data_IF_325702389805
#
_entry.id   IF_325702389805
#
_cell.length_a   1.000
_cell.length_b   1.000
_cell.length_c   1.000
_cell.angle_alpha   90.00
_cell.angle_beta   90.00
_cell.angle_gamma   90.00
#
_symmetry.space_group_name_H-M   'P 1'
#
loop_
_entity.id
_entity.type
_entity.pdbx_description
1 polymer ?
2 non-polymer ?
3 non-polymer ?
4 water ?
#
# COMPACT_ATOMS: atom_id res chain seq x y z
N UNK A 5 18.96 0.23 25.17
CA UNK A 5 19.25 1.53 24.53
C UNK A 5 17.94 2.29 24.58
N UNK A 6 17.98 3.60 24.79
CA UNK A 6 16.77 4.39 24.90
C UNK A 6 16.79 5.60 23.97
N UNK A 7 15.75 5.74 23.15
CA UNK A 7 15.66 6.86 22.24
C UNK A 7 14.44 7.72 22.52
N UNK A 8 14.44 8.94 22.00
CA UNK A 8 13.34 9.85 22.20
C UNK A 8 13.03 10.05 23.67
N UNK A 9 14.06 10.03 24.50
CA UNK A 9 13.89 10.21 25.92
C UNK A 9 13.21 9.05 26.61
N UNK A 10 11.97 8.75 26.25
CA UNK A 10 11.27 7.65 26.92
C UNK A 10 10.83 6.47 26.10
N UNK A 11 11.62 6.08 25.09
CA UNK A 11 11.29 4.92 24.26
C UNK A 11 12.44 3.91 24.23
N UNK A 12 12.18 2.67 24.65
CA UNK A 12 13.20 1.62 24.68
C UNK A 12 13.17 0.81 23.41
N UNK A 13 14.34 0.57 22.84
CA UNK A 13 14.45 -0.18 21.61
C UNK A 13 14.61 -1.67 21.87
N UNK A 14 13.82 -2.46 21.17
CA UNK A 14 13.89 -3.91 21.32
C UNK A 14 14.75 -4.48 20.20
N UNK A 15 14.18 -5.43 19.47
CA UNK A 15 14.80 -6.15 18.35
C UNK A 15 14.26 -5.71 16.98
N UNK A 16 15.01 -6.01 15.93
CA UNK A 16 14.59 -5.66 14.59
C UNK A 16 13.36 -6.45 14.22
N UNK A 17 12.42 -5.84 13.51
CA UNK A 17 11.23 -6.53 13.07
C UNK A 17 11.05 -6.27 11.58
N UNK A 18 11.90 -5.40 11.04
CA UNK A 18 11.87 -5.05 9.64
C UNK A 18 13.18 -4.38 9.25
N UNK A 19 13.56 -4.52 8.00
CA UNK A 19 14.78 -3.92 7.48
C UNK A 19 14.53 -3.71 6.00
N UNK A 20 14.68 -2.47 5.56
CA UNK A 20 14.50 -2.15 4.15
C UNK A 20 15.63 -1.23 3.73
N UNK A 21 15.56 -0.71 2.51
CA UNK A 21 16.60 0.18 2.00
C UNK A 21 16.56 1.47 2.82
N UNK A 22 15.34 1.84 3.22
CA UNK A 22 15.07 3.05 3.99
C UNK A 22 15.44 2.99 5.47
N UNK A 23 16.12 1.90 5.85
CA UNK A 23 16.55 1.74 7.24
C UNK A 23 16.10 0.46 7.92
N UNK A 24 16.19 0.45 9.23
CA UNK A 24 15.81 -0.68 10.04
C UNK A 24 14.59 -0.28 10.87
N UNK A 25 13.82 -1.25 11.33
CA UNK A 25 12.64 -0.98 12.13
C UNK A 25 12.74 -1.92 13.31
N UNK A 26 12.68 -1.35 14.52
CA UNK A 26 12.78 -2.09 15.76
C UNK A 26 11.47 -2.09 16.50
N UNK A 27 11.24 -3.10 17.34
CA UNK A 27 10.04 -3.13 18.17
C UNK A 27 10.51 -2.46 19.45
N UNK A 28 9.63 -1.78 20.14
CA UNK A 28 10.06 -1.12 21.36
C UNK A 28 8.88 -0.91 22.28
N UNK A 29 9.15 -0.24 23.40
CA UNK A 29 8.13 0.02 24.39
C UNK A 29 8.30 1.46 24.89
N UNK A 30 7.18 2.14 25.11
CA UNK A 30 7.18 3.51 25.64
C UNK A 30 7.28 3.31 27.14
N UNK A 31 8.33 3.85 27.74
CA UNK A 31 8.54 3.66 29.16
C UNK A 31 7.53 4.35 30.07
N UNK A 32 6.81 5.36 29.57
CA UNK A 32 5.81 6.05 30.40
C UNK A 32 4.55 5.21 30.66
N UNK A 33 3.92 4.71 29.61
CA UNK A 33 2.68 3.93 29.72
C UNK A 33 2.81 2.46 29.37
N UNK A 34 3.97 2.06 28.85
CA UNK A 34 4.22 0.67 28.47
C UNK A 34 3.50 0.20 27.20
N UNK A 35 3.12 1.14 26.35
CA UNK A 35 2.46 0.86 25.08
C UNK A 35 3.54 0.33 24.15
N UNK A 36 3.18 -0.56 23.23
CA UNK A 36 4.14 -1.13 22.30
C UNK A 36 4.19 -0.26 21.05
N UNK A 37 5.39 0.02 20.55
CA UNK A 37 5.55 0.85 19.38
C UNK A 37 6.60 0.30 18.43
N UNK A 38 6.66 0.82 17.22
CA UNK A 38 7.65 0.43 16.22
C UNK A 38 8.49 1.67 16.06
N UNK A 39 9.80 1.51 16.05
CA UNK A 39 10.71 2.64 15.93
C UNK A 39 11.48 2.52 14.65
N UNK A 40 11.21 3.42 13.72
CA UNK A 40 11.87 3.43 12.44
C UNK A 40 13.14 4.26 12.52
N UNK A 41 14.25 3.73 12.04
CA UNK A 41 15.53 4.41 12.05
C UNK A 41 16.01 4.62 10.63
N UNK A 42 16.23 5.87 10.26
CA UNK A 42 16.71 6.19 8.93
C UNK A 42 18.08 6.82 9.05
N UNK A 43 19.08 6.32 8.29
CA UNK A 43 20.41 6.92 8.39
C UNK A 43 20.40 8.29 7.69
N UNK A 44 21.00 9.31 8.29
CA UNK A 44 21.03 10.64 7.67
C UNK A 44 22.03 10.67 6.51
N UNK A 45 21.52 10.66 5.28
CA UNK A 45 22.39 10.68 4.12
C UNK A 45 21.77 11.47 2.97
N UNK A 46 22.63 12.08 2.16
CA UNK A 46 22.25 12.90 1.01
C UNK A 46 21.01 12.47 0.19
N UNK A 47 21.09 11.27 -0.38
CA UNK A 47 20.03 10.73 -1.22
C UNK A 47 18.77 10.17 -0.53
N UNK A 48 18.84 9.89 0.78
CA UNK A 48 17.71 9.33 1.51
C UNK A 48 16.53 10.29 1.76
N UNK A 49 15.31 9.86 1.37
CA UNK A 49 14.09 10.66 1.53
C UNK A 49 13.85 11.04 2.97
N UNK A 50 13.72 12.34 3.23
CA UNK A 50 13.48 12.83 4.58
C UNK A 50 12.41 12.01 5.31
N UNK A 51 12.68 11.67 6.56
CA UNK A 51 11.73 10.92 7.35
C UNK A 51 10.72 11.90 7.95
N UNK A 52 11.08 13.18 7.94
CA UNK A 52 10.20 14.24 8.47
C UNK A 52 8.95 14.38 7.60
N UNK A 53 9.07 14.15 6.30
CA UNK A 53 7.92 14.26 5.39
C UNK A 53 6.89 13.17 5.74
N UNK A 54 7.40 12.00 6.09
CA UNK A 54 6.53 10.91 6.47
C UNK A 54 5.78 11.27 7.75
N UNK A 55 6.49 11.82 8.73
CA UNK A 55 5.88 12.23 10.01
C UNK A 55 4.82 13.26 9.76
N UNK A 56 5.09 14.19 8.86
CA UNK A 56 4.10 15.22 8.53
C UNK A 56 2.85 14.55 7.95
N UNK A 57 3.04 13.64 6.98
CA UNK A 57 1.93 12.91 6.36
C UNK A 57 1.13 12.11 7.40
N UNK A 58 1.81 11.42 8.32
CA UNK A 58 1.13 10.67 9.37
C UNK A 58 0.27 11.64 10.19
N UNK A 59 0.83 12.81 10.53
CA UNK A 59 0.09 13.80 11.31
C UNK A 59 -1.13 14.32 10.52
N UNK A 60 -0.97 14.45 9.22
CA UNK A 60 -2.02 14.92 8.33
C UNK A 60 -3.18 13.91 8.32
N UNK A 61 -2.85 12.64 8.27
CA UNK A 61 -3.84 11.55 8.25
C UNK A 61 -4.30 11.06 9.61
N UNK A 62 -3.76 11.66 10.67
CA UNK A 62 -4.09 11.30 12.04
C UNK A 62 -5.59 11.36 12.25
N UNK A 63 -6.13 10.33 12.88
CA UNK A 63 -7.56 10.30 13.11
C UNK A 63 -8.28 9.50 12.03
N UNK A 64 -7.58 9.24 10.93
CA UNK A 64 -8.16 8.46 9.85
C UNK A 64 -8.09 6.95 10.16
N UNK A 65 -9.15 6.25 9.83
CA UNK A 65 -9.24 4.83 10.08
C UNK A 65 -8.20 4.08 9.31
N UNK A 66 -7.50 3.19 10.00
CA UNK A 66 -6.50 2.38 9.34
C UNK A 66 -5.17 3.03 9.11
N UNK A 67 -4.93 4.17 9.73
CA UNK A 67 -3.65 4.88 9.60
C UNK A 67 -3.12 4.84 11.02
N UNK A 68 -1.94 4.24 11.24
CA UNK A 68 -1.43 4.19 12.60
C UNK A 68 -1.19 5.56 13.22
N UNK A 69 -0.97 5.56 14.53
CA UNK A 69 -0.69 6.79 15.24
C UNK A 69 0.79 7.02 15.23
N UNK A 70 1.21 8.27 15.17
CA UNK A 70 2.61 8.62 15.18
C UNK A 70 2.83 9.24 16.56
N UNK A 71 4.02 9.11 17.12
CA UNK A 71 4.27 9.62 18.46
C UNK A 71 5.47 10.53 18.65
N UNK A 72 6.47 10.39 17.81
CA UNK A 72 7.66 11.19 17.97
C UNK A 72 8.55 11.15 16.73
N UNK A 73 9.27 12.23 16.50
CA UNK A 73 10.23 12.35 15.41
C UNK A 73 11.40 13.17 15.97
N UNK A 74 12.62 12.77 15.67
CA UNK A 74 13.77 13.50 16.18
C UNK A 74 15.02 12.91 15.59
N UNK A 75 16.17 13.36 16.03
CA UNK A 75 17.43 12.83 15.53
C UNK A 75 18.17 12.25 16.71
N UNK A 76 18.82 11.12 16.46
CA UNK A 76 19.58 10.42 17.47
C UNK A 76 20.85 10.01 16.72
N UNK A 77 21.96 10.69 17.01
CA UNK A 77 23.22 10.36 16.36
C UNK A 77 23.15 10.48 14.85
N UNK A 78 23.63 9.46 14.14
CA UNK A 78 23.63 9.46 12.68
C UNK A 78 22.29 8.96 12.12
N UNK A 79 21.23 9.02 12.93
CA UNK A 79 19.91 8.51 12.54
C UNK A 79 18.73 9.40 12.87
N UNK A 80 17.69 9.33 12.05
CA UNK A 80 16.43 10.06 12.29
C UNK A 80 15.52 8.91 12.77
N UNK A 81 14.70 9.15 13.78
CA UNK A 81 13.80 8.12 14.30
C UNK A 81 12.32 8.54 14.25
N UNK A 82 11.45 7.63 13.79
CA UNK A 82 10.01 7.89 13.72
C UNK A 82 9.41 6.78 14.56
N UNK A 83 8.60 7.13 15.54
CA UNK A 83 7.97 6.15 16.43
C UNK A 83 6.49 6.01 16.14
N UNK A 84 6.07 4.83 15.67
CA UNK A 84 4.67 4.57 15.32
C UNK A 84 4.12 3.46 16.20
N UNK A 85 2.81 3.20 16.07
CA UNK A 85 2.12 2.11 16.78
C UNK A 85 2.68 0.79 16.25
N UNK A 86 2.79 -0.24 17.09
CA UNK A 86 3.28 -1.55 16.66
C UNK A 86 2.12 -2.21 15.94
N UNK A 87 2.40 -2.79 14.78
CA UNK A 87 1.38 -3.46 14.00
C UNK A 87 1.72 -4.93 13.73
N UNK A 88 0.78 -5.64 13.12
CA UNK A 88 0.96 -7.04 12.81
C UNK A 88 1.69 -7.16 11.51
N UNK A 89 1.77 -8.36 10.92
CA UNK A 89 2.45 -8.60 9.66
C UNK A 89 1.71 -8.02 8.46
N UNK A 90 2.38 -7.99 7.31
CA UNK A 90 1.81 -7.43 6.07
C UNK A 90 1.03 -8.46 5.30
N UNK A 91 0.26 -8.02 4.31
CA UNK A 91 -0.50 -8.95 3.49
C UNK A 91 0.45 -9.80 2.68
N UNK A 92 1.69 -9.37 2.53
CA UNK A 92 2.64 -10.19 1.79
C UNK A 92 3.17 -11.26 2.74
N UNK A 93 3.28 -10.97 4.02
CA UNK A 93 3.76 -11.93 5.01
C UNK A 93 2.79 -13.09 5.13
N UNK A 94 1.52 -12.73 5.21
CA UNK A 94 0.44 -13.67 5.33
C UNK A 94 0.24 -14.55 4.09
N UNK A 95 0.73 -14.11 2.93
CA UNK A 95 0.62 -14.91 1.72
C UNK A 95 1.48 -16.15 1.88
N UNK A 96 2.63 -15.99 2.51
CA UNK A 96 3.53 -17.09 2.74
C UNK A 96 2.92 -18.10 3.69
N UNK A 97 1.93 -17.68 4.46
CA UNK A 97 1.27 -18.55 5.41
C UNK A 97 0.04 -19.27 4.82
N UNK A 98 -0.47 -18.75 3.72
CA UNK A 98 -1.64 -19.30 3.08
C UNK A 98 -1.44 -19.93 1.71
N UNK A 99 -0.27 -20.51 1.47
CA UNK A 99 -0.06 -21.14 0.18
C UNK A 99 0.30 -20.24 -0.98
N UNK A 100 0.58 -18.97 -0.69
CA UNK A 100 0.97 -17.97 -1.69
C UNK A 100 -0.16 -17.47 -2.58
N UNK A 101 -1.38 -17.49 -2.08
CA UNK A 101 -2.53 -17.01 -2.83
C UNK A 101 -3.66 -16.92 -1.85
N UNK A 102 -4.68 -16.12 -2.13
CA UNK A 102 -5.83 -15.95 -1.22
C UNK A 102 -7.12 -16.36 -1.94
N UNK A 103 -8.18 -16.63 -1.20
CA UNK A 103 -9.41 -17.05 -1.85
C UNK A 103 -10.17 -15.83 -2.22
N UNK A 104 -11.07 -15.96 -3.19
CA UNK A 104 -11.89 -14.83 -3.60
C UNK A 104 -12.49 -14.09 -2.38
N UNK A 105 -12.97 -14.83 -1.41
CA UNK A 105 -13.56 -14.22 -0.23
C UNK A 105 -12.58 -13.29 0.49
N UNK A 106 -11.36 -13.76 0.75
CA UNK A 106 -10.37 -12.94 1.43
C UNK A 106 -9.95 -11.74 0.60
N UNK A 107 -9.86 -11.91 -0.72
CA UNK A 107 -9.46 -10.80 -1.59
C UNK A 107 -10.54 -9.73 -1.64
N UNK A 108 -11.78 -10.14 -1.77
CA UNK A 108 -12.88 -9.18 -1.82
C UNK A 108 -13.02 -8.42 -0.50
N UNK A 109 -12.82 -9.09 0.63
CA UNK A 109 -12.95 -8.43 1.93
C UNK A 109 -11.79 -7.51 2.22
N UNK A 110 -10.60 -7.93 1.83
CA UNK A 110 -9.39 -7.13 2.01
C UNK A 110 -9.49 -5.93 1.06
N UNK A 111 -9.92 -6.19 -0.16
CA UNK A 111 -10.08 -5.16 -1.16
C UNK A 111 -10.91 -4.04 -0.57
N UNK A 112 -12.04 -4.36 0.01
CA UNK A 112 -12.88 -3.32 0.57
C UNK A 112 -12.17 -2.48 1.60
N UNK A 113 -11.32 -3.08 2.41
CA UNK A 113 -10.61 -2.31 3.41
C UNK A 113 -9.44 -1.55 2.80
N UNK A 114 -8.74 -2.17 1.85
CA UNK A 114 -7.60 -1.55 1.20
C UNK A 114 -8.06 -0.36 0.37
N UNK A 115 -9.26 -0.50 -0.19
CA UNK A 115 -9.82 0.55 -1.02
C UNK A 115 -10.26 1.74 -0.17
N UNK A 116 -10.70 1.47 1.05
CA UNK A 116 -11.11 2.57 1.91
C UNK A 116 -9.92 3.39 2.40
N UNK A 117 -8.77 2.74 2.58
CA UNK A 117 -7.54 3.43 3.03
C UNK A 117 -7.01 4.33 1.95
N UNK A 118 -6.99 3.85 0.71
CA UNK A 118 -6.50 4.63 -0.43
C UNK A 118 -7.42 5.84 -0.66
N UNK A 119 -8.71 5.65 -0.50
CA UNK A 119 -9.65 6.74 -0.67
C UNK A 119 -9.41 7.78 0.38
N UNK A 120 -9.22 7.36 1.62
CA UNK A 120 -8.93 8.30 2.71
C UNK A 120 -7.71 9.16 2.38
N UNK A 121 -6.71 8.56 1.74
CA UNK A 121 -5.48 9.26 1.39
C UNK A 121 -5.76 10.28 0.31
N UNK A 122 -6.59 9.88 -0.66
CA UNK A 122 -6.96 10.74 -1.75
C UNK A 122 -7.78 11.91 -1.27
N UNK A 123 -8.60 11.70 -0.25
CA UNK A 123 -9.43 12.77 0.27
C UNK A 123 -8.65 13.79 1.08
N UNK A 124 -7.40 13.47 1.36
CA UNK A 124 -6.52 14.38 2.08
C UNK A 124 -5.62 15.00 1.03
N UNK A 125 -5.99 14.80 -0.23
CA UNK A 125 -5.32 15.35 -1.41
C UNK A 125 -4.01 14.72 -1.79
N UNK A 126 -3.74 13.53 -1.28
CA UNK A 126 -2.49 12.88 -1.59
C UNK A 126 -2.72 11.67 -2.45
N UNK A 127 -1.69 11.28 -3.18
CA UNK A 127 -1.70 10.05 -3.95
C UNK A 127 -0.58 9.25 -3.31
N UNK A 128 -0.85 8.00 -3.01
CA UNK A 128 0.09 7.11 -2.37
C UNK A 128 1.35 6.82 -3.16
N UNK A 129 1.19 6.39 -4.39
CA UNK A 129 2.33 6.11 -5.25
C UNK A 129 3.22 4.92 -4.91
N UNK A 130 2.97 4.21 -3.82
CA UNK A 130 3.80 3.03 -3.51
C UNK A 130 2.92 1.85 -3.14
N UNK A 131 1.82 1.67 -3.87
CA UNK A 131 0.90 0.56 -3.58
C UNK A 131 1.59 -0.78 -3.74
N UNK A 132 1.61 -1.58 -2.66
CA UNK A 132 2.19 -2.92 -2.66
C UNK A 132 1.67 -3.65 -1.42
N UNK A 133 1.59 -5.00 -1.48
CA UNK A 133 1.07 -5.72 -0.31
C UNK A 133 1.91 -5.65 0.93
N UNK A 134 3.19 -5.31 0.76
CA UNK A 134 4.10 -5.21 1.89
C UNK A 134 3.75 -4.02 2.76
N UNK A 135 2.96 -3.10 2.23
CA UNK A 135 2.60 -1.88 2.97
C UNK A 135 1.26 -1.90 3.66
N UNK A 136 0.50 -2.98 3.50
CA UNK A 136 -0.77 -3.11 4.19
C UNK A 136 -0.48 -4.16 5.24
N UNK A 137 -0.59 -3.74 6.49
CA UNK A 137 -0.31 -4.59 7.64
C UNK A 137 -1.56 -4.74 8.44
N UNK A 138 -1.73 -5.85 9.15
CA UNK A 138 -2.93 -6.03 9.99
C UNK A 138 -2.60 -5.76 11.44
N UNK A 139 -3.61 -5.70 12.28
CA UNK A 139 -3.42 -5.42 13.71
C UNK A 139 -2.58 -6.39 14.52
N UNK A 140 -2.32 -6.03 15.78
CA UNK A 140 -1.52 -6.88 16.64
C UNK A 140 -2.39 -8.07 17.03
N UNK A 141 -1.78 -9.24 17.20
CA UNK A 141 -2.50 -10.47 17.57
C UNK A 141 -3.63 -10.36 18.61
N UNK A 142 -3.32 -9.96 19.84
CA UNK A 142 -4.39 -9.85 20.82
C UNK A 142 -4.83 -8.44 21.13
N UNK A 143 -5.67 -7.91 20.25
CA UNK A 143 -6.20 -6.56 20.38
C UNK A 143 -7.53 -6.44 19.65
N UNK A 144 -8.17 -5.29 19.78
CA UNK A 144 -9.45 -5.00 19.16
C UNK A 144 -9.45 -5.07 17.61
N UNK A 145 -8.45 -4.46 16.98
CA UNK A 145 -8.35 -4.40 15.52
C UNK A 145 -7.35 -5.37 14.91
N UNK A 146 -7.33 -6.60 15.40
CA UNK A 146 -6.41 -7.59 14.87
C UNK A 146 -6.70 -7.96 13.42
N UNK A 147 -7.93 -7.72 12.98
CA UNK A 147 -8.32 -8.03 11.60
C UNK A 147 -8.64 -6.76 10.82
N UNK A 148 -8.01 -5.66 11.21
CA UNK A 148 -8.19 -4.40 10.51
C UNK A 148 -6.95 -4.33 9.68
N UNK A 149 -7.07 -3.78 8.48
CA UNK A 149 -5.95 -3.64 7.57
C UNK A 149 -5.53 -2.18 7.56
N UNK A 150 -4.25 -1.95 7.81
CA UNK A 150 -3.67 -0.63 7.87
C UNK A 150 -2.74 -0.38 6.72
N UNK A 151 -2.49 0.91 6.42
CA UNK A 151 -1.51 1.30 5.39
C UNK A 151 -0.40 1.97 6.18
N UNK A 152 0.84 1.78 5.77
CA UNK A 152 1.98 2.38 6.44
C UNK A 152 2.92 2.82 5.33
N UNK A 153 4.01 3.48 5.68
CA UNK A 153 4.99 3.94 4.71
C UNK A 153 4.50 5.03 3.73
N UNK A 154 4.74 6.29 4.10
CA UNK A 154 4.33 7.43 3.29
C UNK A 154 5.51 8.23 2.68
N UNK A 155 6.62 7.56 2.43
CA UNK A 155 7.81 8.21 1.90
C UNK A 155 7.71 8.77 0.50
N UNK A 156 6.69 8.35 -0.25
CA UNK A 156 6.53 8.88 -1.60
C UNK A 156 5.16 9.35 -2.02
N UNK A 157 4.37 9.84 -1.06
CA UNK A 157 3.07 10.40 -1.40
C UNK A 157 3.38 11.75 -2.00
N UNK A 158 2.37 12.39 -2.54
CA UNK A 158 2.54 13.69 -3.19
C UNK A 158 1.18 14.32 -3.27
N UNK A 159 1.10 15.64 -3.33
CA UNK A 159 -0.19 16.30 -3.44
C UNK A 159 -0.56 16.24 -4.90
N UNK A 160 -1.79 15.80 -5.19
CA UNK A 160 -2.26 15.71 -6.57
C UNK A 160 -3.19 16.88 -6.89
N UNK A 161 -3.51 17.68 -5.90
CA UNK A 161 -4.36 18.83 -6.13
C UNK A 161 -4.05 19.74 -4.97
N UNK A 162 -4.00 21.04 -5.20
CA UNK A 162 -3.75 22.01 -4.13
C UNK A 162 -4.82 21.60 -3.09
N UNK A 163 -4.43 21.35 -1.84
CA UNK A 163 -5.38 20.96 -0.78
C UNK A 163 -6.58 21.86 -0.48
N UNK A 164 -6.42 23.17 -0.66
CA UNK A 164 -7.49 24.13 -0.39
C UNK A 164 -8.34 24.55 -1.59
N UNK A 165 -7.73 24.64 -2.77
CA UNK A 165 -8.42 25.05 -4.00
C UNK A 165 -8.97 23.89 -4.86
N UNK A 166 -8.55 22.67 -4.52
CA UNK A 166 -8.94 21.46 -5.24
C UNK A 166 -8.50 21.48 -6.71
N UNK A 167 -7.60 22.40 -7.05
CA UNK A 167 -7.07 22.51 -8.41
C UNK A 167 -6.18 21.30 -8.63
N UNK A 168 -6.45 20.52 -9.67
CA UNK A 168 -5.67 19.33 -9.92
C UNK A 168 -4.35 19.64 -10.59
N UNK A 169 -3.28 18.96 -10.21
CA UNK A 169 -1.96 19.18 -10.81
C UNK A 169 -2.00 18.85 -12.30
N UNK A 170 -1.10 19.46 -13.07
CA UNK A 170 -1.11 19.19 -14.50
C UNK A 170 -0.46 17.88 -14.90
N UNK A 171 -0.81 17.44 -16.12
CA UNK A 171 -0.30 16.23 -16.71
C UNK A 171 1.14 16.49 -17.20
N UNK A 172 2.11 15.79 -16.63
CA UNK A 172 3.50 15.94 -17.03
C UNK A 172 3.99 14.58 -17.49
N UNK A 173 5.10 14.56 -18.23
CA UNK A 173 5.68 13.34 -18.72
C UNK A 173 7.15 13.42 -18.39
N UNK A 174 7.91 12.48 -18.94
CA UNK A 174 9.35 12.41 -18.72
C UNK A 174 9.72 12.20 -17.26
N UNK A 175 8.83 11.58 -16.51
CA UNK A 175 9.08 11.30 -15.10
C UNK A 175 9.97 10.06 -14.95
N UNK A 176 10.69 10.00 -13.85
CA UNK A 176 11.56 8.86 -13.55
C UNK A 176 10.79 7.87 -12.68
N UNK A 177 10.82 6.62 -13.12
CA UNK A 177 10.12 5.52 -12.46
C UNK A 177 10.50 5.40 -10.98
N UNK A 178 9.48 5.31 -10.12
CA UNK A 178 9.67 5.21 -8.66
C UNK A 178 9.52 3.82 -7.98
N UNK A 179 8.28 3.51 -7.57
CA UNK A 179 7.97 2.28 -6.86
C UNK A 179 8.23 0.93 -7.49
N UNK A 180 7.71 -0.09 -6.82
CA UNK A 180 7.84 -1.49 -7.23
C UNK A 180 7.27 -1.75 -8.61
N UNK A 181 8.10 -2.26 -9.49
CA UNK A 181 7.68 -2.54 -10.86
C UNK A 181 6.49 -3.48 -10.96
N UNK A 182 6.47 -4.51 -10.14
CA UNK A 182 5.41 -5.49 -10.21
C UNK A 182 3.98 -4.99 -10.23
N UNK A 183 3.69 -3.98 -9.42
CA UNK A 183 2.32 -3.49 -9.29
C UNK A 183 1.97 -2.15 -9.92
N UNK A 184 2.95 -1.43 -10.46
CA UNK A 184 2.66 -0.10 -11.01
C UNK A 184 1.76 -0.03 -12.23
N UNK A 185 1.04 1.09 -12.32
CA UNK A 185 0.11 1.34 -13.43
C UNK A 185 0.89 1.38 -14.73
N UNK A 186 0.20 1.17 -15.85
CA UNK A 186 0.88 1.20 -17.13
C UNK A 186 1.43 2.60 -17.37
N UNK A 187 0.65 3.61 -17.00
CA UNK A 187 1.06 5.02 -17.11
C UNK A 187 2.40 5.25 -16.42
N UNK A 188 2.55 4.81 -15.19
CA UNK A 188 3.82 5.00 -14.50
C UNK A 188 4.96 4.52 -15.36
N UNK A 189 4.74 3.43 -16.11
CA UNK A 189 5.78 2.87 -16.99
C UNK A 189 6.11 3.74 -18.19
N UNK A 190 5.12 4.50 -18.65
CA UNK A 190 5.26 5.40 -19.80
C UNK A 190 5.82 6.76 -19.35
N UNK A 191 6.20 6.83 -18.09
CA UNK A 191 6.76 8.04 -17.53
C UNK A 191 5.82 9.19 -17.32
N UNK A 192 4.52 8.90 -17.24
CA UNK A 192 3.53 9.93 -17.02
C UNK A 192 3.31 10.21 -15.54
N UNK A 193 2.88 11.43 -15.24
CA UNK A 193 2.63 11.85 -13.86
C UNK A 193 1.49 11.01 -13.25
N UNK A 194 1.72 10.52 -12.04
CA UNK A 194 0.74 9.68 -11.36
C UNK A 194 -0.39 10.39 -10.64
N UNK A 195 -1.61 9.88 -10.80
CA UNK A 195 -2.78 10.41 -10.14
C UNK A 195 -3.62 9.32 -9.46
N UNK A 196 -4.78 9.70 -8.96
CA UNK A 196 -5.68 8.81 -8.27
C UNK A 196 -5.82 7.52 -9.03
N UNK A 197 -6.11 7.65 -10.31
CA UNK A 197 -6.27 6.48 -11.15
C UNK A 197 -5.13 5.48 -10.99
N UNK A 198 -3.91 5.96 -10.96
CA UNK A 198 -2.76 5.07 -10.86
C UNK A 198 -2.69 4.28 -9.57
N UNK A 199 -3.24 4.84 -8.51
CA UNK A 199 -3.25 4.18 -7.22
C UNK A 199 -4.29 3.05 -7.34
N UNK A 200 -5.43 3.40 -7.93
CA UNK A 200 -6.50 2.45 -8.13
C UNK A 200 -6.06 1.29 -9.01
N UNK A 201 -5.25 1.55 -10.03
CA UNK A 201 -4.77 0.49 -10.89
C UNK A 201 -3.71 -0.34 -10.23
N UNK A 202 -2.84 0.25 -9.43
CA UNK A 202 -1.82 -0.54 -8.77
C UNK A 202 -2.47 -1.46 -7.74
N UNK A 203 -3.58 -1.02 -7.16
CA UNK A 203 -4.28 -1.83 -6.16
C UNK A 203 -4.92 -3.03 -6.87
N UNK A 204 -5.48 -2.80 -8.06
CA UNK A 204 -6.07 -3.87 -8.85
C UNK A 204 -5.01 -4.91 -9.24
N UNK A 205 -3.77 -4.47 -9.43
CA UNK A 205 -2.70 -5.41 -9.76
C UNK A 205 -2.40 -6.21 -8.52
N UNK A 206 -2.52 -5.58 -7.37
CA UNK A 206 -2.27 -6.29 -6.14
C UNK A 206 -3.36 -7.34 -5.89
N UNK A 207 -4.60 -7.00 -6.24
CA UNK A 207 -5.73 -7.89 -6.09
C UNK A 207 -5.56 -9.15 -6.95
N UNK A 208 -5.17 -9.00 -8.20
CA UNK A 208 -4.95 -10.15 -9.10
C UNK A 208 -3.76 -11.00 -8.63
N UNK A 209 -2.76 -10.35 -8.06
CA UNK A 209 -1.61 -11.05 -7.52
C UNK A 209 -2.10 -11.95 -6.36
N UNK A 210 -2.97 -11.41 -5.51
CA UNK A 210 -3.54 -12.16 -4.40
C UNK A 210 -4.24 -13.38 -4.98
N UNK A 211 -5.09 -13.15 -5.96
CA UNK A 211 -5.87 -14.18 -6.62
C UNK A 211 -5.11 -15.29 -7.34
N UNK A 212 -4.19 -14.93 -8.23
CA UNK A 212 -3.45 -15.92 -9.01
C UNK A 212 -2.19 -16.46 -8.37
N UNK A 213 -1.71 -15.78 -7.33
CA UNK A 213 -0.48 -16.19 -6.69
C UNK A 213 0.72 -15.57 -7.40
N UNK A 214 0.52 -15.03 -8.59
CA UNK A 214 1.60 -14.39 -9.34
C UNK A 214 1.04 -13.63 -10.53
N UNK A 215 1.85 -12.76 -11.13
CA UNK A 215 1.41 -11.99 -12.27
C UNK A 215 2.22 -12.44 -13.49
N UNK A 216 1.63 -12.31 -14.67
CA UNK A 216 2.28 -12.73 -15.92
C UNK A 216 3.64 -12.14 -16.19
N UNK A 217 3.90 -10.96 -15.65
CA UNK A 217 5.18 -10.28 -15.86
C UNK A 217 6.24 -10.41 -14.78
N UNK A 218 6.12 -11.44 -13.94
CA UNK A 218 7.09 -11.68 -12.87
C UNK A 218 8.32 -12.46 -13.35
N UNK A 219 9.49 -12.07 -12.86
CA UNK A 219 10.73 -12.71 -13.23
C UNK A 219 10.91 -12.77 -14.74
N UNK A 220 11.20 -11.62 -15.35
CA UNK A 220 11.34 -11.55 -16.82
C UNK A 220 12.57 -12.07 -17.59
N UNK A 221 13.68 -11.31 -17.64
CA UNK A 221 14.86 -11.78 -18.40
C UNK A 221 16.20 -11.23 -17.91
N UNK A 222 17.28 -11.72 -18.53
CA UNK A 222 18.65 -11.32 -18.23
C UNK A 222 18.99 -9.97 -18.90
N UNK A 223 18.86 -8.88 -18.13
CA UNK A 223 19.14 -7.52 -18.61
C UNK A 223 19.38 -6.56 -17.42
N UNK A 224 19.61 -5.28 -17.73
CA UNK A 224 19.87 -4.26 -16.70
C UNK A 224 18.60 -3.76 -15.99
N UNK A 225 18.80 -3.08 -14.86
CA UNK A 225 17.70 -2.55 -14.05
C UNK A 225 16.65 -1.72 -14.82
N UNK A 226 17.08 -0.84 -15.72
CA UNK A 226 16.13 -0.01 -16.48
C UNK A 226 15.37 -0.82 -17.54
N UNK A 227 15.97 -1.91 -18.01
CA UNK A 227 15.36 -2.78 -19.00
C UNK A 227 14.21 -3.61 -18.36
N UNK A 228 14.35 -3.91 -17.08
CA UNK A 228 13.35 -4.66 -16.31
C UNK A 228 12.01 -3.88 -16.29
N UNK A 229 12.06 -2.59 -15.97
CA UNK A 229 10.86 -1.75 -15.94
C UNK A 229 10.29 -1.55 -17.33
N UNK A 230 11.15 -1.63 -18.33
CA UNK A 230 10.76 -1.46 -19.71
C UNK A 230 9.98 -2.70 -20.20
N UNK A 231 10.63 -3.86 -20.14
CA UNK A 231 10.03 -5.13 -20.56
C UNK A 231 8.75 -5.43 -19.79
N UNK A 232 8.78 -5.29 -18.47
CA UNK A 232 7.61 -5.51 -17.64
C UNK A 232 6.44 -4.65 -18.12
N UNK A 233 6.75 -3.40 -18.48
CA UNK A 233 5.73 -2.47 -18.94
C UNK A 233 5.13 -2.92 -20.26
N UNK A 234 5.98 -3.46 -21.13
CA UNK A 234 5.53 -3.95 -22.43
C UNK A 234 4.62 -5.15 -22.21
N UNK A 235 5.04 -6.04 -21.29
CA UNK A 235 4.25 -7.23 -20.99
C UNK A 235 2.90 -6.81 -20.45
N UNK A 236 2.89 -5.84 -19.54
CA UNK A 236 1.63 -5.34 -18.96
C UNK A 236 0.65 -4.87 -20.04
N UNK A 237 1.19 -4.28 -21.11
CA UNK A 237 0.39 -3.78 -22.23
C UNK A 237 -0.04 -4.92 -23.18
N UNK A 238 0.76 -5.97 -23.29
CA UNK A 238 0.42 -7.10 -24.15
C UNK A 238 -0.56 -8.08 -23.50
N UNK A 239 -0.61 -8.14 -22.17
CA UNK A 239 -1.53 -9.02 -21.50
C UNK A 239 -2.92 -8.39 -21.40
N UNK A 240 -3.87 -8.90 -22.17
CA UNK A 240 -5.23 -8.35 -22.13
C UNK A 240 -5.97 -8.65 -20.83
N UNK A 241 -6.78 -7.70 -20.38
CA UNK A 241 -7.51 -7.87 -19.12
C UNK A 241 -8.36 -9.15 -18.99
N UNK A 242 -9.11 -9.54 -20.01
CA UNK A 242 -9.94 -10.75 -19.90
C UNK A 242 -9.12 -12.01 -19.68
N UNK A 243 -7.86 -11.95 -20.06
CA UNK A 243 -6.96 -13.07 -19.89
C UNK A 243 -6.35 -13.02 -18.52
N UNK A 244 -5.95 -11.82 -18.10
CA UNK A 244 -5.33 -11.63 -16.79
C UNK A 244 -6.29 -12.07 -15.71
N UNK A 245 -7.57 -11.76 -15.90
CA UNK A 245 -8.64 -12.07 -14.95
C UNK A 245 -9.48 -13.34 -15.21
N UNK A 246 -9.24 -14.02 -16.33
CA UNK A 246 -9.98 -15.22 -16.70
C UNK A 246 -10.09 -16.18 -15.51
N UNK A 247 -11.31 -16.62 -15.19
CA UNK A 247 -11.44 -17.56 -14.11
C UNK A 247 -11.88 -17.06 -12.76
N UNK A 248 -12.04 -15.74 -12.60
CA UNK A 248 -12.47 -15.19 -11.33
C UNK A 248 -13.74 -14.39 -11.61
N UNK A 249 -14.46 -13.92 -10.56
CA UNK A 249 -15.69 -13.16 -10.77
C UNK A 249 -15.49 -11.95 -11.69
N UNK A 250 -16.50 -11.67 -12.50
CA UNK A 250 -16.46 -10.54 -13.42
C UNK A 250 -16.04 -9.26 -12.72
N UNK A 251 -16.50 -9.08 -11.49
CA UNK A 251 -16.18 -7.88 -10.73
C UNK A 251 -14.70 -7.50 -10.74
N UNK A 252 -13.80 -8.48 -10.83
CA UNK A 252 -12.39 -8.16 -10.87
C UNK A 252 -12.01 -7.59 -12.20
N UNK A 253 -12.56 -8.15 -13.28
CA UNK A 253 -12.26 -7.62 -14.60
C UNK A 253 -12.85 -6.21 -14.68
N UNK A 254 -14.05 -6.02 -14.15
CA UNK A 254 -14.70 -4.72 -14.18
C UNK A 254 -13.86 -3.69 -13.44
N UNK A 255 -13.22 -4.10 -12.36
CA UNK A 255 -12.39 -3.19 -11.58
C UNK A 255 -11.15 -2.82 -12.38
N UNK A 256 -10.42 -3.81 -12.88
CA UNK A 256 -9.21 -3.50 -13.64
C UNK A 256 -9.55 -2.59 -14.79
N UNK A 257 -10.67 -2.86 -15.41
CA UNK A 257 -11.09 -2.09 -16.53
C UNK A 257 -11.39 -0.63 -16.15
N UNK A 258 -12.23 -0.41 -15.15
CA UNK A 258 -12.53 0.95 -14.74
C UNK A 258 -11.26 1.73 -14.41
N UNK A 259 -10.42 1.13 -13.58
CA UNK A 259 -9.18 1.75 -13.18
C UNK A 259 -8.29 2.13 -14.37
N UNK A 260 -8.14 1.26 -15.36
CA UNK A 260 -7.28 1.57 -16.50
C UNK A 260 -7.82 2.66 -17.42
N UNK A 261 -9.13 2.85 -17.42
CA UNK A 261 -9.77 3.83 -18.29
C UNK A 261 -10.06 5.21 -17.69
N UNK A 262 -9.72 5.41 -16.44
CA UNK A 262 -9.99 6.71 -15.86
C UNK A 262 -9.16 7.79 -16.54
N UNK A 263 -9.69 9.00 -16.65
CA UNK A 263 -8.93 10.10 -17.25
C UNK A 263 -8.07 10.67 -16.13
N UNK A 264 -6.89 11.17 -16.51
CA UNK A 264 -5.91 11.73 -15.60
C UNK A 264 -6.41 12.46 -14.34
N UNK A 265 -7.34 13.39 -14.48
CA UNK A 265 -7.81 14.15 -13.32
C UNK A 265 -9.18 13.81 -12.80
N UNK A 266 -9.72 12.72 -13.33
CA UNK A 266 -11.05 12.27 -12.98
C UNK A 266 -11.09 11.80 -11.54
N UNK A 267 -12.21 12.09 -10.88
CA UNK A 267 -12.42 11.69 -9.49
C UNK A 267 -12.96 10.26 -9.60
N UNK A 268 -12.31 9.29 -8.95
CA UNK A 268 -12.84 7.92 -9.06
C UNK A 268 -14.20 7.78 -8.39
N UNK A 269 -15.00 6.83 -8.85
CA UNK A 269 -16.30 6.59 -8.26
C UNK A 269 -16.10 5.43 -7.25
N UNK A 270 -15.59 5.77 -6.07
CA UNK A 270 -15.30 4.79 -5.02
C UNK A 270 -16.46 3.89 -4.62
N UNK A 271 -17.68 4.42 -4.57
CA UNK A 271 -18.85 3.63 -4.20
C UNK A 271 -19.16 2.55 -5.21
N UNK A 272 -18.87 2.82 -6.49
CA UNK A 272 -19.07 1.83 -7.52
C UNK A 272 -18.08 0.71 -7.25
N UNK A 273 -16.81 1.07 -7.09
CA UNK A 273 -15.74 0.11 -6.85
C UNK A 273 -15.99 -0.73 -5.61
N UNK A 274 -16.49 -0.11 -4.56
CA UNK A 274 -16.79 -0.82 -3.32
C UNK A 274 -18.01 -1.77 -3.53
N UNK A 275 -18.99 -1.31 -4.31
CA UNK A 275 -20.16 -2.13 -4.57
C UNK A 275 -19.75 -3.37 -5.34
N UNK A 276 -18.76 -3.23 -6.22
CA UNK A 276 -18.28 -4.36 -6.98
C UNK A 276 -17.89 -5.48 -6.04
N UNK A 277 -17.05 -5.14 -5.08
CA UNK A 277 -16.57 -6.12 -4.13
C UNK A 277 -17.67 -6.60 -3.24
N UNK A 278 -18.75 -5.85 -3.13
CA UNK A 278 -19.85 -6.34 -2.33
C UNK A 278 -20.59 -7.40 -3.12
N UNK A 279 -20.81 -7.18 -4.41
CA UNK A 279 -21.51 -8.15 -5.23
C UNK A 279 -20.77 -9.47 -5.15
N UNK A 280 -19.44 -9.41 -5.11
CA UNK A 280 -18.64 -10.61 -5.02
C UNK A 280 -18.98 -11.41 -3.77
N UNK A 281 -19.16 -10.74 -2.64
CA UNK A 281 -19.49 -11.43 -1.40
C UNK A 281 -20.91 -12.01 -1.46
N UNK A 282 -21.84 -11.26 -2.02
CA UNK A 282 -23.23 -11.71 -2.16
C UNK A 282 -23.29 -13.05 -2.89
N UNK A 283 -22.64 -13.10 -4.05
CA UNK A 283 -22.60 -14.28 -4.92
C UNK A 283 -22.03 -15.52 -4.23
N UNK A 284 -21.16 -15.31 -3.25
CA UNK A 284 -20.57 -16.41 -2.51
C UNK A 284 -21.45 -16.70 -1.29
N UNK A 285 -22.56 -15.98 -1.21
CA UNK A 285 -23.51 -16.13 -0.12
C UNK A 285 -22.81 -16.05 1.23
N UNK A 286 -22.06 -14.96 1.40
CA UNK A 286 -21.36 -14.68 2.66
C UNK A 286 -21.35 -13.19 2.91
N UNK A 287 -21.05 -12.83 4.15
CA UNK A 287 -21.03 -11.44 4.56
C UNK A 287 -19.57 -11.00 4.75
N UNK A 288 -19.37 -9.77 5.16
CA UNK A 288 -18.05 -9.24 5.41
C UNK A 288 -17.77 -9.50 6.91
N UNK A 289 -17.21 -10.67 7.20
CA UNK A 289 -16.88 -11.08 8.56
C UNK A 289 -15.37 -11.06 8.76
N UNK A 290 -14.89 -11.54 9.90
CA UNK A 290 -13.45 -11.55 10.12
C UNK A 290 -12.84 -12.95 9.98
N UNK A 291 -13.36 -13.68 8.98
CA UNK A 291 -12.93 -15.03 8.62
C UNK A 291 -11.93 -15.00 7.46
N UNK A 292 -10.85 -14.23 7.61
CA UNK A 292 -9.84 -14.16 6.56
C UNK A 292 -9.12 -15.50 6.53
N UNK A 293 -8.56 -15.87 5.38
CA UNK A 293 -7.82 -17.12 5.22
C UNK A 293 -6.83 -17.41 6.32
N UNK A 294 -6.19 -16.39 6.88
CA UNK A 294 -5.17 -16.62 7.91
C UNK A 294 -5.71 -16.92 9.28
N UNK A 295 -7.03 -16.98 9.39
CA UNK A 295 -7.74 -17.31 10.62
C UNK A 295 -8.41 -18.70 10.47
N UNK A 296 -8.33 -19.25 9.28
CA UNK A 296 -8.95 -20.51 8.96
C UNK A 296 -7.98 -21.64 8.90
N UNK A 297 -8.54 -22.84 8.97
CA UNK A 297 -7.79 -24.08 8.92
C UNK A 297 -7.90 -24.71 7.53
#
# INVERSE_FOLDING_TARGET
SGQNNVVGVHYKVGRRIGEGSFGVIFEGTNLLNNQQVAIKFEPRRSDAPQLRDEYRTYKLLAGCTGIPNVYYFGQEGLHNVLVIDLLGPSLEDLLDLCGRKFSVKTVAMAAKQMLARVQSIHEKSLVYRDIKPDNFLIGRPNSKNANMIYVVDFGMVKFYRDPVTKQHIPYREKKNLSGTARYMSINTHLGREQSRRDDLEALGHVFMYFLRGSLPWQGLKAATNKQKYERIGEKKQSTPLRELCAGFPEEFYKYMHYARNLAFDATPDYDYLQGLFSKVLERLNTTEDENFDWNLL
#
